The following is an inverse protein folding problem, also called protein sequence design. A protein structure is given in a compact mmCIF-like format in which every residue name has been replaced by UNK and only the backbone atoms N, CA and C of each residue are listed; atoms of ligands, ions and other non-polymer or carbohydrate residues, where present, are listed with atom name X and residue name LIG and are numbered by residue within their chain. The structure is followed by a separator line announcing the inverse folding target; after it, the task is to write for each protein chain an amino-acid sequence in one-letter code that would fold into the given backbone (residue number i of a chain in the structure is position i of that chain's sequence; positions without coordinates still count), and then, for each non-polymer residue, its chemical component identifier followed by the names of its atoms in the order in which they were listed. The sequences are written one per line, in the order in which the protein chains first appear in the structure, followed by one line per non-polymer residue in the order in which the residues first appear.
data_IF_112556658201
#
_entry.id   IF_112556658201
#
_cell.length_a   1.000
_cell.length_b   1.000
_cell.length_c   1.000
_cell.angle_alpha   90.00
_cell.angle_beta   90.00
_cell.angle_gamma   90.00
#
_symmetry.space_group_name_H-M   'P 1'
#
loop_
_entity.id
_entity.type
_entity.pdbx_description
1 polymer ?
#
# COMPACT_ATOMS: atom_id res chain seq x y z
N UNK A 1 -6.96 -7.17 12.17
CA UNK A 1 -8.12 -8.35 12.09
C UNK A 1 -7.22 -9.47 12.39
N UNK A 2 -7.35 -10.46 13.14
CA UNK A 2 -6.83 -11.01 14.20
C UNK A 2 -5.68 -12.12 13.83
N UNK A 3 -6.05 -12.66 12.47
CA UNK A 3 -5.44 -14.02 11.93
C UNK A 3 -6.19 -15.08 12.43
N UNK A 4 -7.23 -14.98 13.26
CA UNK A 4 -7.66 -16.41 13.60
C UNK A 4 -8.45 -17.19 12.90
N UNK A 5 -9.18 -16.48 12.27
CA UNK A 5 -9.34 -17.37 10.83
C UNK A 5 -9.16 -18.55 10.28
N UNK A 6 -7.41 -17.76 10.14
CA UNK A 6 -6.24 -18.57 9.88
C UNK A 6 -5.96 -19.76 10.52
N UNK A 7 -5.53 -19.77 12.19
CA UNK A 7 -5.71 -20.40 12.85
C UNK A 7 -6.51 -21.70 12.84
N UNK A 8 -7.97 -21.69 12.62
CA UNK A 8 -8.85 -22.46 13.26
C UNK A 8 -8.67 -23.65 11.76
N UNK A 9 -8.64 -23.19 10.27
CA UNK A 9 -8.59 -23.74 9.54
C UNK A 9 -6.99 -24.72 9.68
N UNK A 10 -5.98 -24.53 9.95
CA UNK A 10 -4.76 -24.74 10.00
C UNK A 10 -4.51 -26.17 11.09
N UNK A 11 -5.39 -25.73 12.21
CA UNK A 11 -5.17 -26.72 13.18
C UNK A 11 -6.25 -27.19 13.70
N UNK A 12 -7.19 -27.05 12.72
CA UNK A 12 -8.83 -27.91 13.54
C UNK A 12 -9.67 -28.35 11.83
N UNK A 13 -8.80 -28.02 10.98
CA UNK A 13 -9.61 -28.23 9.73
C UNK A 13 -10.99 -27.82 9.21
N UNK A 14 -11.01 -26.60 10.21
CA UNK A 14 -12.37 -26.00 10.86
C UNK A 14 -12.98 -24.55 10.13
N UNK A 15 -12.82 -24.45 8.34
CA UNK A 15 -12.85 -23.13 7.96
C UNK A 15 -13.83 -22.48 8.14
N UNK A 16 -13.36 -21.01 8.45
CA UNK A 16 -14.02 -19.69 8.93
C UNK A 16 -14.77 -19.21 7.77
N UNK A 17 -14.39 -19.41 6.29
CA UNK A 17 -15.32 -19.03 5.04
C UNK A 17 -16.53 -19.99 5.22
N UNK A 18 -16.48 -21.34 5.86
CA UNK A 18 -17.61 -22.18 6.23
C UNK A 18 -18.45 -22.04 6.58
N UNK A 19 -18.05 -21.05 7.79
CA UNK A 19 -19.11 -20.43 9.34
C UNK A 19 -18.54 -21.64 10.35
N UNK A 20 -17.54 -22.45 9.75
CA UNK A 20 -17.72 -23.42 11.17
C UNK A 20 -16.45 -23.02 12.32
N UNK A 21 -15.82 -21.72 12.08
CA UNK A 21 -15.00 -21.02 12.62
C UNK A 21 -14.66 -21.51 14.49
N UNK A 22 -14.06 -22.21 14.68
CA UNK A 22 -13.33 -22.56 15.78
C UNK A 22 -12.79 -21.89 17.02
N UNK A 23 -12.83 -20.45 17.00
CA UNK A 23 -11.81 -19.80 17.48
C UNK A 23 -12.31 -18.99 18.33
N UNK A 24 -11.72 -19.15 19.76
CA UNK A 24 -11.76 -18.28 21.10
C UNK A 24 -12.58 -16.71 20.94
N UNK A 25 -12.16 -16.29 20.28
CA UNK A 25 -12.72 -14.84 20.19
C UNK A 25 -14.70 -14.69 20.28
N UNK A 26 -14.96 -15.48 20.03
CA UNK A 26 -16.56 -15.53 19.82
C UNK A 26 -16.93 -16.13 21.43
N UNK A 27 -15.82 -16.83 22.30
CA UNK A 27 -16.26 -17.13 23.68
C UNK A 27 -15.95 -16.33 24.66
N UNK A 28 -16.65 -16.84 25.68
CA UNK A 28 -16.79 -15.65 26.57
C UNK A 28 -15.57 -15.91 27.46
N UNK A 29 -14.72 -15.12 27.84
CA UNK A 29 -13.60 -15.36 28.73
C UNK A 29 -13.39 -14.66 29.64
N UNK A 30 -12.96 -15.05 31.12
CA UNK A 30 -12.60 -14.38 32.36
C UNK A 30 -11.34 -14.77 32.81
N UNK A 31 -10.45 -13.55 33.37
CA UNK A 31 -9.10 -13.84 33.67
C UNK A 31 -8.91 -13.73 35.28
N UNK A 32 -8.34 -14.98 34.96
CA UNK A 32 -7.98 -15.54 36.56
C UNK A 32 -6.13 -15.62 36.74
N UNK A 33 -5.61 -15.52 37.83
CA UNK A 33 -4.38 -15.87 38.62
C UNK A 33 -4.34 -16.73 39.27
N UNK A 34 -3.62 -17.57 38.89
CA UNK A 34 -3.22 -18.94 40.02
C UNK A 34 -2.14 -18.48 40.89
N UNK A 35 -1.83 -18.54 42.19
CA UNK A 35 -1.23 -18.29 43.23
C UNK A 35 -0.24 -19.37 43.12
N UNK A 36 0.96 -19.96 43.92
CA UNK A 36 1.92 -20.75 44.12
C UNK A 36 1.10 -22.09 45.14
N UNK A 37 0.45 -21.67 45.88
CA UNK A 37 -0.78 -21.92 46.83
C UNK A 37 -1.71 -23.05 45.85
N UNK A 38 -1.98 -22.85 44.74
CA UNK A 38 -2.97 -23.62 43.79
C UNK A 38 -3.91 -22.88 43.65
N UNK A 39 -4.45 -21.62 44.65
CA UNK A 39 -5.76 -20.74 44.86
C UNK A 39 -5.70 -20.32 43.42
N UNK A 40 -6.78 -20.04 42.49
CA UNK A 40 -7.02 -19.08 41.74
C UNK A 40 -7.81 -17.59 42.50
N UNK A 41 -7.70 -16.71 41.38
CA UNK A 41 -8.45 -14.82 41.88
C UNK A 41 -8.86 -14.27 40.47
N UNK A 42 -9.66 -13.38 40.31
CA UNK A 42 -9.88 -12.99 39.33
C UNK A 42 -9.45 -11.79 39.24
N UNK A 43 -8.58 -10.89 38.96
CA UNK A 43 -8.08 -10.08 39.06
C UNK A 43 -8.70 -8.67 37.68
N UNK A 44 -8.80 -7.52 38.88
CA UNK A 44 -9.25 -6.60 37.55
C UNK A 44 -8.10 -5.65 36.91
N UNK A 45 -7.68 -5.71 36.02
CA UNK A 45 -6.10 -4.99 35.05
C UNK A 45 -6.36 -3.93 35.23
N UNK A 46 -5.64 -3.00 35.56
CA UNK A 46 -5.23 -1.46 35.54
C UNK A 46 -3.95 -1.04 35.03
N UNK A 47 -3.81 0.06 34.51
CA UNK A 47 -2.45 0.42 33.83
C UNK A 47 -1.19 0.39 34.90
N UNK A 48 -1.37 0.58 36.19
CA UNK A 48 -0.30 -0.13 37.16
C UNK A 48 -0.25 -1.55 37.36
N UNK A 49 -0.83 -1.68 37.08
CA UNK A 49 -0.89 -4.14 37.64
C UNK A 49 -0.68 -4.68 35.64
N UNK A 50 -0.93 -4.11 34.69
CA UNK A 50 -0.56 -4.68 33.32
C UNK A 50 0.80 -5.41 33.22
N UNK A 51 2.03 -5.02 33.79
CA UNK A 51 3.09 -5.08 33.22
C UNK A 51 4.15 -6.11 34.46
N UNK A 52 3.15 -6.65 35.18
CA UNK A 52 3.36 -7.16 36.74
C UNK A 52 3.84 -9.21 35.74
N UNK A 53 2.69 -9.15 35.10
CA UNK A 53 2.17 -10.56 34.56
C UNK A 53 2.62 -10.87 33.40
N UNK A 54 2.81 -11.88 33.13
CA UNK A 54 3.06 -12.83 32.06
C UNK A 54 1.56 -13.60 31.13
N UNK A 55 1.49 -12.84 30.13
CA UNK A 55 -0.14 -14.04 29.67
C UNK A 55 0.32 -14.77 28.62
N UNK A 56 -0.23 -16.26 29.04
CA UNK A 56 0.25 -17.28 28.40
C UNK A 56 -1.38 -18.19 28.24
N UNK A 57 -1.21 -18.53 26.75
CA UNK A 57 -1.78 -18.95 26.43
C UNK A 57 -1.77 -20.88 26.65
N UNK A 58 -2.53 -21.88 26.94
CA UNK A 58 -2.49 -23.08 26.52
C UNK A 58 -3.95 -23.63 26.15
N UNK A 59 -3.57 -24.41 25.32
CA UNK A 59 -4.62 -25.03 24.14
C UNK A 59 -4.95 -26.01 25.07
N UNK A 60 -6.47 -26.98 24.93
CA UNK A 60 -6.67 -27.87 25.43
C UNK A 60 -6.13 -29.45 24.87
N UNK A 61 -6.17 -28.87 23.60
CA UNK A 61 -4.98 -30.54 23.11
C UNK A 61 -3.84 -30.40 22.80
N UNK A 62 -3.41 -29.48 23.93
CA UNK A 62 -1.58 -29.88 24.23
C UNK A 62 -1.17 -28.89 25.46
N UNK A 63 -1.94 -29.98 26.23
CA UNK A 63 -1.94 -29.94 27.82
C UNK A 63 -0.27 -29.32 28.04
N UNK A 64 -0.07 -28.53 28.68
CA UNK A 64 1.27 -28.28 29.12
C UNK A 64 2.09 -27.24 28.17
N UNK A 65 1.83 -27.09 27.23
CA UNK A 65 2.35 -26.24 25.71
C UNK A 65 1.62 -24.94 25.85
N UNK A 66 2.93 -23.62 27.03
CA UNK A 66 2.21 -22.87 27.25
C UNK A 66 2.63 -21.70 25.97
N UNK A 67 2.32 -20.65 25.28
CA UNK A 67 2.48 -19.59 24.10
C UNK A 67 2.00 -18.01 25.08
N UNK A 68 3.32 -17.50 25.00
CA UNK A 68 3.38 -16.64 25.30
C UNK A 68 2.54 -15.42 24.39
N UNK A 69 1.53 -14.45 24.91
CA UNK A 69 0.85 -13.50 24.32
C UNK A 69 1.79 -12.14 24.82
N UNK A 70 2.79 -11.80 23.66
CA UNK A 70 3.51 -10.59 24.25
C UNK A 70 2.79 -9.50 23.26
N UNK A 71 2.20 -8.38 24.11
CA UNK A 71 1.54 -7.12 23.58
C UNK A 71 2.22 -6.28 24.02
N UNK A 72 3.16 -5.04 23.34
CA UNK A 72 3.78 -4.26 23.30
C UNK A 72 2.76 -2.98 23.04
N UNK A 73 3.98 -1.58 22.75
CA UNK A 73 2.98 -0.30 22.32
C UNK A 73 2.48 -0.72 20.23
N UNK A 74 3.21 -1.24 19.82
CA UNK A 74 2.96 -1.97 18.72
C UNK A 74 1.84 -3.26 18.30
N UNK A 75 0.94 -3.89 19.59
CA UNK A 75 0.00 -4.49 19.40
C UNK A 75 0.34 -5.86 20.00
N UNK A 76 -0.50 -7.03 20.00
CA UNK A 76 -0.25 -8.18 20.37
C UNK A 76 -0.31 -9.70 19.49
N UNK A 77 1.12 -10.15 18.70
CA UNK A 77 1.37 -10.62 17.71
C UNK A 77 1.44 -12.00 17.60
N UNK A 78 0.09 -12.63 18.35
CA UNK A 78 -0.70 -13.16 18.18
C UNK A 78 -1.60 -13.65 16.68
N UNK A 79 -1.48 -12.14 16.32
CA UNK A 79 -2.66 -11.21 15.79
C UNK A 79 -2.83 -10.53 14.73
N UNK A 80 -1.44 -10.79 14.52
CA UNK A 80 -1.48 -9.74 13.03
C UNK A 80 -1.12 -10.73 11.12
N UNK A 81 -1.96 -10.95 11.38
CA UNK A 81 -2.21 -11.75 9.68
C UNK A 81 -2.22 -10.81 8.48
N UNK A 82 -1.57 -10.92 7.61
CA UNK A 82 -1.26 -10.32 6.16
C UNK A 82 -2.89 -9.97 6.08
N UNK A 83 -2.94 -9.16 4.87
CA UNK A 83 -4.32 -9.21 4.21
C UNK A 83 -4.36 -10.21 3.30
N UNK A 84 -5.95 -10.55 2.83
CA UNK A 84 -6.13 -11.77 1.83
C UNK A 84 -6.02 -10.93 0.74
N UNK A 85 -4.85 -11.77 -0.82
CA UNK A 85 -5.42 -10.74 -1.91
C UNK A 85 -5.38 -12.10 -2.51
N UNK A 86 -6.63 -12.30 -3.56
CA UNK A 86 -6.68 -13.53 -4.63
C UNK A 86 -6.72 -12.53 -5.76
N UNK A 87 -6.23 -11.62 -6.41
CA UNK A 87 -5.51 -10.96 -7.46
C UNK A 87 -4.79 -12.12 -8.43
N UNK A 88 -4.12 -13.10 -7.55
CA UNK A 88 -3.18 -13.58 -8.22
C UNK A 88 -3.72 -15.48 -9.03
N UNK A 89 -4.71 -15.04 -7.66
CA UNK A 89 -6.20 -16.46 -8.25
C UNK A 89 -7.20 -16.22 -8.75
N UNK A 90 -7.54 -14.99 -9.46
CA UNK A 90 -9.08 -14.45 -9.89
C UNK A 90 -9.24 -15.17 -11.18
N UNK A 91 -8.06 -15.13 -11.79
CA UNK A 91 -8.42 -16.39 -13.30
C UNK A 91 -8.82 -17.55 -13.05
N UNK A 92 -8.56 -18.10 -11.91
CA UNK A 92 -9.25 -19.54 -11.54
C UNK A 92 -10.46 -19.13 -10.94
N UNK A 93 -10.70 -18.33 -10.58
CA UNK A 93 -12.78 -17.91 -10.09
C UNK A 93 -13.29 -17.61 -10.84
N UNK A 94 -12.94 -17.01 -12.14
CA UNK A 94 -13.83 -16.54 -13.30
C UNK A 94 -14.11 -17.46 -14.05
N UNK A 95 -12.68 -18.17 -14.15
CA UNK A 95 -13.22 -19.94 -14.64
C UNK A 95 -13.95 -20.60 -14.80
N UNK A 96 -14.00 -20.84 -12.73
CA UNK A 96 -14.86 -21.75 -12.19
C UNK A 96 -16.42 -20.83 -12.62
N UNK A 97 -16.65 -20.06 -12.75
CA UNK A 97 -17.94 -19.63 -13.32
C UNK A 97 -18.37 -18.49 -11.97
N UNK A 98 -17.72 -18.23 -11.11
CA UNK A 98 -18.50 -17.86 -9.83
C UNK A 98 -19.69 -16.30 -10.53
N UNK A 99 -20.54 -16.55 -9.60
CA UNK A 99 -21.29 -15.26 -10.24
C UNK A 99 -21.01 -13.52 -9.35
N UNK A 100 -20.17 -13.40 -8.11
CA UNK A 100 -20.40 -12.91 -7.37
C UNK A 100 -18.61 -12.81 -6.49
N UNK A 101 -18.05 -11.57 -7.13
CA UNK A 101 -16.78 -11.24 -5.82
C UNK A 101 -17.25 -10.72 -5.22
N UNK A 102 -16.83 -10.42 -4.06
CA UNK A 102 -16.79 -9.36 -3.21
C UNK A 102 -15.36 -8.72 -2.45
N UNK A 103 -15.24 -7.77 -2.83
CA UNK A 103 -14.01 -6.45 -1.85
C UNK A 103 -14.94 -6.46 -1.03
N UNK A 104 -13.81 -6.79 0.15
CA UNK A 104 -13.94 -5.86 1.46
C UNK A 104 -13.48 -4.65 1.66
N UNK A 105 -14.40 -4.05 2.44
CA UNK A 105 -14.08 -2.36 2.07
C UNK A 105 -14.31 -1.74 3.37
N UNK A 106 -15.12 -2.48 4.29
CA UNK A 106 -15.09 -2.14 6.25
C UNK A 106 -13.94 -2.02 6.43
N UNK A 107 -14.06 -0.07 7.29
CA UNK A 107 -12.67 0.10 8.07
C UNK A 107 -11.69 0.13 6.32
N UNK A 108 -11.87 0.41 5.64
CA UNK A 108 -10.84 0.83 4.45
C UNK A 108 -11.29 2.19 4.39
N UNK A 109 -10.08 3.11 3.94
CA UNK A 109 -10.45 4.72 3.43
C UNK A 109 -11.03 4.59 1.65
N UNK A 110 -11.82 5.41 1.25
CA UNK A 110 -12.48 5.86 0.00
C UNK A 110 -10.70 5.43 -0.54
N UNK A 111 -9.88 6.13 -0.50
CA UNK A 111 -8.62 6.01 -1.61
C UNK A 111 -8.43 4.18 -1.87
N UNK A 112 -8.44 3.15 -0.72
CA UNK A 112 -8.72 2.25 -0.83
C UNK A 112 -9.13 1.30 -1.49
N UNK A 113 -10.56 1.89 -1.46
CA UNK A 113 -11.88 1.08 -1.91
C UNK A 113 -11.75 1.66 -3.59
N UNK A 114 -11.57 2.88 -3.85
CA UNK A 114 -11.11 3.05 -5.32
C UNK A 114 -10.48 2.50 -6.45
N UNK A 115 -8.78 2.52 -5.50
CA UNK A 115 -7.89 1.68 -6.18
C UNK A 115 -7.99 0.06 -6.40
N UNK A 116 -8.31 -0.37 -5.01
CA UNK A 116 -8.82 -1.95 -5.37
C UNK A 116 -9.87 -2.63 -5.96
N UNK A 117 -11.23 -1.44 -5.97
CA UNK A 117 -12.54 -1.78 -6.72
C UNK A 117 -11.65 -1.66 -8.12
N UNK A 118 -11.28 -0.74 -8.78
CA UNK A 118 -11.29 -0.27 -10.02
C UNK A 118 -9.76 -1.28 -10.41
N UNK A 119 -8.76 -1.49 -9.76
CA UNK A 119 -8.04 -2.78 -9.95
C UNK A 119 -8.40 -4.10 -10.40
N UNK A 120 -9.64 -4.61 -9.63
CA UNK A 120 -10.13 -6.04 -9.63
C UNK A 120 -11.38 -6.18 -10.62
N UNK A 121 -12.01 -4.86 -10.58
CA UNK A 121 -12.53 -4.32 -12.30
C UNK A 121 -12.44 -4.53 -13.23
N UNK A 122 -10.58 -4.01 -13.26
CA UNK A 122 -9.88 -3.82 -15.46
C UNK A 122 -9.52 -5.47 -15.12
N UNK A 123 -9.34 -6.25 -13.85
CA UNK A 123 -8.30 -7.51 -14.26
C UNK A 123 -9.72 -8.30 -14.84
N UNK A 124 -10.91 -8.60 -14.58
CA UNK A 124 -12.05 -8.80 -14.62
C UNK A 124 -12.63 -8.77 -15.69
N UNK A 125 -12.83 -7.31 -16.45
CA UNK A 125 -12.91 -6.84 -17.63
C UNK A 125 -12.05 -7.24 -18.48
N UNK A 126 -10.53 -7.49 -18.65
CA UNK A 126 -9.00 -7.36 -19.43
C UNK A 126 -9.42 -8.91 -19.69
N UNK A 127 -9.87 -9.88 -18.18
CA UNK A 127 -9.81 -11.48 -18.31
C UNK A 127 -11.08 -12.05 -19.07
N UNK A 128 -11.74 -10.94 -19.64
CA UNK A 128 -13.23 -11.80 -19.75
C UNK A 128 -13.31 -11.53 -21.64
N UNK A 129 -12.15 -10.48 -21.81
CA UNK A 129 -11.85 -9.72 -22.92
C UNK A 129 -10.64 -10.82 -24.08
N UNK A 130 -9.76 -11.35 -23.12
CA UNK A 130 -8.81 -12.16 -23.01
C UNK A 130 -7.88 -12.62 -22.26
N UNK A 131 -8.66 -13.91 -21.70
CA UNK A 131 -8.32 -14.89 -20.90
C UNK A 131 -7.12 -15.51 -20.84
N UNK A 132 -6.61 -15.88 -22.45
CA UNK A 132 -5.31 -16.54 -22.94
C UNK A 132 -4.09 -15.19 -22.85
N UNK A 133 -4.10 -13.89 -22.86
CA UNK A 133 -3.09 -13.13 -22.42
C UNK A 133 -3.25 -12.63 -21.46
N UNK A 134 -4.19 -12.61 -20.36
CA UNK A 134 -3.92 -12.58 -18.99
C UNK A 134 -3.27 -12.39 -18.13
N UNK A 135 -2.73 -11.47 -17.27
CA UNK A 135 -1.80 -11.69 -16.33
C UNK A 135 -2.15 -11.32 -15.07
N UNK A 136 -2.68 -11.63 -13.66
CA UNK A 136 -2.80 -10.92 -12.79
C UNK A 136 -1.59 -9.46 -12.69
N UNK A 137 -0.34 -9.82 -12.57
CA UNK A 137 0.98 -9.15 -12.91
C UNK A 137 0.51 -7.62 -12.58
N UNK A 138 -0.22 -7.56 -13.50
CA UNK A 138 -0.67 -6.31 -14.57
C UNK A 138 -1.17 -5.73 -13.49
N UNK A 139 -2.00 -5.78 -12.67
CA UNK A 139 -3.11 -5.31 -11.74
C UNK A 139 -2.13 -5.21 -9.77
N UNK A 140 -1.12 -6.04 -9.84
CA UNK A 140 -0.39 -5.95 -8.23
C UNK A 140 0.49 -4.62 -8.32
N UNK A 141 0.66 -3.98 -8.83
CA UNK A 141 1.21 -2.52 -8.65
C UNK A 141 0.39 -1.51 -7.67
N UNK A 142 -0.96 -1.47 -8.40
CA UNK A 142 -1.87 -0.40 -8.05
C UNK A 142 -2.40 -1.03 -6.62
N UNK A 143 -2.91 -2.39 -6.49
CA UNK A 143 -2.68 -3.09 -5.02
C UNK A 143 -2.28 -2.70 -3.86
N UNK A 144 -0.34 -2.48 -4.26
CA UNK A 144 0.42 -2.54 -3.66
C UNK A 144 0.70 -1.19 -3.67
N UNK A 145 0.04 0.05 -4.32
CA UNK A 145 -0.01 1.79 -3.96
C UNK A 145 -1.14 2.09 -2.87
N UNK A 146 -1.94 1.02 -2.18
CA UNK A 146 -2.82 1.11 -1.17
C UNK A 146 -2.15 0.90 0.04
N UNK A 147 -2.28 1.39 1.42
CA UNK A 147 -1.91 1.12 2.71
C UNK A 147 -2.14 -0.52 2.98
N UNK A 148 -1.53 -1.23 3.10
CA UNK A 148 -1.59 -2.55 3.48
C UNK A 148 -1.04 -3.24 4.35
N UNK A 149 -1.05 -4.58 5.11
CA UNK A 149 0.00 -5.01 5.70
C UNK A 149 1.15 -5.86 5.06
N UNK A 150 0.80 -6.25 3.74
CA UNK A 150 1.55 -7.46 3.18
C UNK A 150 0.25 -7.83 2.90
N UNK A 151 0.59 -8.81 1.78
CA UNK A 151 -0.14 -9.70 0.92
C UNK A 151 -0.28 -11.22 1.03
N UNK A 152 -1.57 -11.90 1.42
CA UNK A 152 -1.17 -13.44 1.53
C UNK A 152 -2.26 -14.11 0.91
N UNK A 153 -2.26 -15.26 -0.07
CA UNK A 153 -3.39 -16.05 -0.50
C UNK A 153 -4.05 -16.93 0.49
N UNK A 154 -3.64 -16.98 2.16
CA UNK A 154 -3.83 -17.46 2.87
C UNK A 154 -4.47 -18.81 2.41
N UNK A 155 -5.58 -19.40 2.66
CA UNK A 155 -5.50 -20.75 2.58
C UNK A 155 -6.08 -21.53 0.88
N UNK A 156 -6.11 -20.42 -0.10
CA UNK A 156 -5.97 -20.70 -1.20
C UNK A 156 -5.75 -21.93 -1.99
N UNK A 157 -4.33 -21.80 -1.48
CA UNK A 157 -2.99 -23.20 -1.62
C UNK A 157 -3.39 -24.39 -0.54
N UNK A 158 -4.49 -24.26 0.46
CA UNK A 158 -4.15 -25.29 1.16
C UNK A 158 -3.63 -24.61 2.96
N UNK A 159 -2.81 -25.47 3.21
CA UNK A 159 -2.07 -25.09 4.83
C UNK A 159 -1.59 -23.94 4.50
N UNK A 160 -1.23 -22.75 6.02
CA UNK A 160 -0.94 -21.54 5.60
C UNK A 160 0.67 -21.83 5.70
N UNK A 161 1.31 -21.39 5.41
CA UNK A 161 2.94 -20.92 5.89
C UNK A 161 3.43 -19.67 6.81
N UNK A 162 4.56 -19.88 7.14
CA UNK A 162 5.07 -18.77 8.09
C UNK A 162 4.64 -17.38 7.80
N UNK A 163 4.72 -17.62 6.20
CA UNK A 163 5.29 -15.99 5.55
C UNK A 163 4.16 -15.76 5.33
N UNK A 164 2.87 -15.89 5.84
CA UNK A 164 1.23 -15.27 5.67
C UNK A 164 0.59 -14.23 7.20
N UNK A 165 1.97 -14.70 8.30
CA UNK A 165 2.01 -13.23 9.56
C UNK A 165 3.10 -12.40 9.33
N UNK A 166 2.93 -11.47 9.95
CA UNK A 166 3.57 -10.28 10.52
C UNK A 166 4.19 -10.67 11.67
N UNK A 167 5.16 -10.74 11.90
CA UNK A 167 6.29 -11.27 13.20
C UNK A 167 6.93 -9.87 13.65
N UNK A 168 6.98 -9.16 12.51
CA UNK A 168 7.95 -7.84 13.04
C UNK A 168 7.06 -6.06 13.34
N UNK A 169 6.36 -6.17 12.45
CA UNK A 169 5.43 -4.92 12.43
C UNK A 169 3.82 -5.46 11.95
N UNK A 170 2.42 -4.90 12.93
CA UNK A 170 1.44 -4.53 12.42
C UNK A 170 0.75 -3.49 11.49
N UNK A 171 1.35 -2.77 11.37
CA UNK A 171 1.05 -1.53 10.61
C UNK A 171 0.90 -1.61 9.22
N UNK A 172 -0.23 -0.77 8.64
CA UNK A 172 -0.65 -0.55 7.05
C UNK A 172 -0.17 0.28 6.70
N UNK A 173 1.17 -0.02 5.49
CA UNK A 173 2.03 0.47 4.60
C UNK A 173 1.99 0.87 3.31
N UNK A 174 2.02 1.56 2.66
CA UNK A 174 2.37 1.68 1.42
C UNK A 174 3.48 2.82 0.60
N UNK A 175 3.93 2.89 -0.63
CA UNK A 175 4.87 3.72 -1.09
C UNK A 175 4.05 4.84 -1.50
N UNK A 176 2.57 4.97 -1.44
CA UNK A 176 1.54 6.13 -2.31
C UNK A 176 0.79 6.52 -0.87
N UNK A 177 0.49 7.92 -0.70
CA UNK A 177 -0.61 7.89 0.51
C UNK A 177 -1.46 9.07 -0.65
N UNK A 178 -2.56 8.98 -0.47
CA UNK A 178 -4.13 9.45 -0.34
C UNK A 178 -3.87 11.23 -0.68
N UNK A 179 -3.92 12.29 -1.64
CA UNK A 179 -3.43 13.60 -1.74
C UNK A 179 -4.85 14.35 -1.64
N UNK A 180 -5.58 13.62 -2.05
CA UNK A 180 -7.33 14.18 -2.64
C UNK A 180 -8.00 13.70 -3.90
N UNK A 181 -9.15 14.33 -4.09
CA UNK A 181 -9.88 13.64 -5.11
C UNK A 181 -10.58 15.06 -6.10
N UNK A 182 -10.97 14.64 -7.04
CA UNK A 182 -11.14 15.92 -8.04
C UNK A 182 -12.68 15.84 -8.10
N UNK A 183 -12.84 17.55 -7.72
CA UNK A 183 -14.39 18.02 -7.32
C UNK A 183 -14.88 18.52 -8.49
N UNK A 184 -14.21 18.93 -9.56
CA UNK A 184 -14.71 19.50 -11.03
C UNK A 184 -13.70 19.55 -11.96
N UNK A 185 -14.36 19.36 -13.10
CA UNK A 185 -13.09 19.66 -14.70
C UNK A 185 -13.80 20.24 -15.36
N UNK A 186 -13.29 21.21 -16.03
CA UNK A 186 -14.01 22.12 -17.02
C UNK A 186 -12.87 22.44 -17.62
N UNK A 187 -12.85 22.80 -19.18
CA UNK A 187 -12.34 23.35 -20.52
C UNK A 187 -11.10 24.39 -19.75
N UNK A 188 -11.31 24.57 -19.10
CA UNK A 188 -10.04 25.52 -18.37
C UNK A 188 -9.18 25.14 -17.43
N UNK A 189 -9.67 24.25 -15.90
CA UNK A 189 -9.12 23.81 -15.04
C UNK A 189 -9.95 22.57 -14.87
N UNK A 190 -8.76 21.71 -13.73
CA UNK A 190 -9.31 20.33 -12.83
C UNK A 190 -9.21 21.05 -11.67
N UNK A 191 -10.27 21.12 -10.53
CA UNK A 191 -10.17 21.14 -9.03
C UNK A 191 -9.92 19.83 -8.15
N UNK A 192 -9.23 20.01 -7.27
CA UNK A 192 -8.94 19.11 -6.58
C UNK A 192 -8.55 19.17 -5.01
N UNK A 193 -9.75 18.52 -4.63
CA UNK A 193 -9.67 18.90 -2.62
C UNK A 193 -8.79 17.98 -2.17
N UNK A 194 -8.00 18.41 -1.45
CA UNK A 194 -6.41 18.04 -0.72
C UNK A 194 -6.81 16.97 0.45
N UNK A 195 -6.57 15.96 0.71
CA UNK A 195 -6.95 15.25 1.87
C UNK A 195 -5.44 14.89 2.76
N UNK A 196 -4.19 15.17 2.57
CA UNK A 196 -2.57 15.36 2.93
C UNK A 196 -2.44 16.92 2.14
N UNK A 197 -1.04 16.76 3.03
CA UNK A 197 -0.09 18.36 2.73
C UNK A 197 0.70 17.70 1.28
N UNK A 198 0.78 18.30 0.47
CA UNK A 198 1.48 18.93 -0.49
C UNK A 198 2.32 20.10 -0.77
N UNK A 199 3.36 19.62 -0.83
CA UNK A 199 4.46 20.70 -1.16
C UNK A 199 5.01 20.67 -3.18
N UNK A 200 5.43 22.06 -2.98
CA UNK A 200 5.97 22.68 -4.59
C UNK A 200 6.99 21.37 -4.97
N UNK A 201 6.80 20.66 -6.12
CA UNK A 201 7.59 19.85 -6.54
C UNK A 201 7.43 18.26 -6.62
N UNK A 202 6.49 18.36 -5.93
CA UNK A 202 5.84 16.66 -5.32
C UNK A 202 4.79 16.09 -6.64
N UNK A 203 4.97 14.82 -7.32
CA UNK A 203 4.14 14.38 -8.78
C UNK A 203 2.86 13.87 -7.89
N UNK A 204 1.96 14.73 -8.50
CA UNK A 204 0.33 14.28 -8.33
C UNK A 204 0.25 12.94 -9.27
N UNK A 205 -0.89 12.04 -9.00
CA UNK A 205 -1.01 10.99 -9.64
C UNK A 205 -2.61 10.66 -9.91
N UNK A 206 -2.95 10.87 -11.00
CA UNK A 206 -4.71 10.75 -10.93
C UNK A 206 -4.98 9.35 -11.51
N UNK A 207 -5.31 8.53 -11.04
CA UNK A 207 -6.06 7.27 -10.82
C UNK A 207 -7.41 7.02 -11.61
N UNK A 208 -7.19 7.02 -12.82
CA UNK A 208 -8.13 7.41 -14.10
C UNK A 208 -9.13 5.90 -14.14
N UNK A 209 -10.47 5.94 -13.68
CA UNK A 209 -11.22 4.99 -13.24
C UNK A 209 -11.29 4.19 -13.98
N UNK A 210 -11.12 4.72 -15.67
CA UNK A 210 -12.09 3.57 -16.96
C UNK A 210 -10.40 3.64 -17.48
N UNK A 211 -9.20 3.55 -17.18
CA UNK A 211 -7.92 3.84 -17.85
C UNK A 211 -7.00 3.15 -17.13
N UNK A 212 -6.10 2.14 -17.53
CA UNK A 212 -4.83 1.64 -16.85
C UNK A 212 -4.06 2.74 -16.76
N UNK A 213 -3.68 3.15 -17.46
CA UNK A 213 -2.68 4.68 -16.95
C UNK A 213 -3.23 5.49 -16.09
N UNK A 214 -2.29 6.27 -15.64
CA UNK A 214 -2.17 6.80 -14.17
C UNK A 214 -1.67 8.15 -15.46
N UNK A 215 -2.66 9.64 -14.78
CA UNK A 215 -1.68 10.92 -15.57
C UNK A 215 -0.98 11.24 -14.38
N UNK A 216 -0.19 12.01 -14.53
CA UNK A 216 1.24 12.39 -13.73
C UNK A 216 1.17 13.63 -14.08
N UNK A 217 1.05 14.56 -13.06
CA UNK A 217 1.67 15.88 -13.01
C UNK A 217 2.53 16.18 -12.26
N UNK A 218 3.65 17.41 -12.04
CA UNK A 218 4.51 17.48 -11.25
C UNK A 218 3.81 19.40 -10.92
N UNK A 219 3.90 19.39 -10.15
CA UNK A 219 2.86 20.62 -9.61
C UNK A 219 4.00 21.39 -8.19
N UNK A 220 4.16 22.98 -9.20
CA UNK A 220 5.27 23.62 -8.48
C UNK A 220 4.44 24.86 -7.34
N UNK A 221 3.44 25.25 -7.96
CA UNK A 221 2.74 25.82 -7.32
C UNK A 221 1.23 25.79 -7.19
N UNK A 222 0.38 26.20 -6.28
CA UNK A 222 -1.03 25.55 -5.93
C UNK A 222 -1.72 27.12 -5.81
N UNK A 223 -2.50 27.43 -6.93
CA UNK A 223 -3.65 28.61 -6.87
C UNK A 223 -4.86 28.10 -5.96
N UNK A 224 -5.29 28.42 -4.86
CA UNK A 224 -6.58 28.40 -4.20
C UNK A 224 -7.87 28.53 -5.26
N UNK A 225 -8.60 27.56 -4.96
CA UNK A 225 -10.00 27.86 -5.70
C UNK A 225 -10.42 28.35 -5.07
N UNK A 226 -10.65 28.83 -3.98
CA UNK A 226 -11.24 30.38 -2.79
C UNK A 226 -11.36 31.55 -3.14
N UNK A 227 -9.86 32.05 -3.32
CA UNK A 227 -9.34 33.62 -3.28
C UNK A 227 -8.51 33.43 -4.27
N UNK A 228 -7.88 32.66 -5.09
CA UNK A 228 -6.44 32.80 -6.22
C UNK A 228 -5.48 32.77 -5.39
N UNK A 229 -5.34 32.89 -4.63
CA UNK A 229 -3.90 33.05 -4.10
C UNK A 229 -2.72 31.83 -4.23
N UNK A 230 -1.51 32.03 -4.37
CA UNK A 230 -0.75 31.06 -5.05
C UNK A 230 -0.25 30.47 -3.54
N UNK A 231 0.46 29.68 -3.53
CA UNK A 231 0.86 29.08 -2.52
C UNK A 231 1.94 28.06 -3.01
N UNK A 232 3.21 27.68 -2.42
CA UNK A 232 4.19 26.82 -2.46
C UNK A 232 4.08 25.50 -1.55
N UNK A 233 3.17 25.22 -0.76
CA UNK A 233 2.67 24.04 0.36
C UNK A 233 1.37 24.06 0.42
N UNK A 234 0.79 23.36 0.50
CA UNK A 234 -1.13 23.31 0.41
C UNK A 234 -1.34 21.93 2.02
N UNK A 235 -1.93 22.77 2.99
CA UNK A 235 -2.64 21.53 3.83
C UNK A 235 -4.02 21.38 3.88
N UNK A 236 -4.12 20.09 4.44
CA UNK A 236 -5.81 19.56 4.07
C UNK A 236 -7.17 20.68 4.46
N UNK A 237 -6.93 21.25 5.81
CA UNK A 237 -7.71 22.31 6.65
C UNK A 237 -8.40 22.39 6.20
N UNK A 238 -9.85 23.18 6.41
CA UNK A 238 -11.17 23.51 5.80
C UNK A 238 -11.07 22.63 4.68
N UNK A 239 -10.90 21.58 4.24
CA UNK A 239 -11.36 21.35 2.52
C UNK A 239 -10.75 22.20 1.44
N UNK A 240 -9.64 22.41 1.97
CA UNK A 240 -9.08 23.17 0.85
C UNK A 240 -9.08 22.94 -0.74
N UNK A 241 -9.08 23.71 -1.96
CA UNK A 241 -8.84 23.16 -3.03
C UNK A 241 -7.94 23.95 -3.59
N UNK A 242 -7.40 23.54 -4.92
CA UNK A 242 -7.06 24.39 -5.60
C UNK A 242 -6.94 23.80 -6.97
N UNK A 243 -6.65 24.45 -7.95
CA UNK A 243 -7.35 24.32 -10.09
C UNK A 243 -5.69 24.35 -10.34
N UNK A 244 -5.83 23.45 -11.55
CA UNK A 244 -4.73 22.80 -12.38
C UNK A 244 -5.25 23.49 -13.65
N UNK A 245 -4.73 24.33 -13.95
CA UNK A 245 -4.94 24.67 -15.39
C UNK A 245 -4.98 23.28 -16.60
N UNK A 246 -5.96 22.83 -17.47
CA UNK A 246 -5.63 22.20 -18.16
C UNK A 246 -4.30 21.88 -19.05
N UNK A 247 -3.99 23.49 -19.69
CA UNK A 247 -2.85 23.37 -20.32
C UNK A 247 -1.69 23.06 -19.45
N UNK A 248 -1.23 22.91 -18.05
CA UNK A 248 -0.66 22.06 -17.48
C UNK A 248 -0.50 20.04 -17.49
N UNK A 249 -1.42 19.89 -18.20
CA UNK A 249 -1.41 18.42 -18.57
C UNK A 249 -0.80 18.50 -20.39
N UNK A 250 0.30 18.76 -20.54
CA UNK A 250 1.30 19.34 -21.72
C UNK A 250 1.36 17.76 -22.71
N UNK A 251 0.94 17.13 -21.72
CA UNK A 251 1.50 15.62 -22.74
C UNK A 251 0.24 14.64 -22.83
N UNK A 252 -1.51 15.22 -22.44
CA UNK A 252 -2.21 14.22 -22.62
C UNK A 252 -3.00 15.69 -23.56
N UNK A 253 -4.63 14.96 -24.30
CA UNK A 253 -5.08 15.46 -24.85
C UNK A 253 -6.02 16.28 -24.07
N UNK A 254 -6.42 17.70 -24.51
CA UNK A 254 -7.18 18.62 -23.16
C UNK A 254 -9.04 18.34 -23.58
N UNK A 255 -8.74 17.75 -24.89
CA UNK A 255 -10.28 17.32 -25.32
C UNK A 255 -10.82 15.82 -24.45
N UNK A 256 -9.76 15.26 -23.66
CA UNK A 256 -9.92 13.81 -23.26
C UNK A 256 -9.64 14.37 -22.01
N UNK A 257 -9.49 15.28 -21.33
CA UNK A 257 -9.18 15.21 -19.91
C UNK A 257 -10.16 15.19 -19.02
N UNK A 258 -11.91 15.18 -19.39
CA UNK A 258 -12.85 15.73 -18.64
C UNK A 258 -13.41 14.19 -18.44
N UNK A 259 -13.11 13.06 -19.59
CA UNK A 259 -13.37 11.45 -19.60
C UNK A 259 -12.40 10.67 -18.95
N UNK A 260 -11.21 11.34 -18.79
CA UNK A 260 -10.22 10.07 -18.16
C UNK A 260 -10.03 11.15 -16.97
N UNK A 261 -10.35 11.69 -16.84
CA UNK A 261 -9.69 12.11 -14.65
C UNK A 261 -11.27 12.95 -14.80
N UNK A 262 -12.61 12.07 -14.40
CA UNK A 262 -14.35 12.77 -14.01
C UNK A 262 -14.17 13.15 -12.44
N UNK A 263 -14.91 13.59 -11.84
CA UNK A 263 -15.09 13.97 -10.68
C UNK A 263 -15.06 12.99 -9.60
N UNK A 264 -14.57 12.75 -8.50
CA UNK A 264 -14.14 11.66 -7.45
C UNK A 264 -12.97 10.72 -8.19
N UNK A 265 -12.27 11.36 -9.54
CA UNK A 265 -10.98 10.78 -9.59
C UNK A 265 -10.13 10.81 -8.35
N UNK A 266 -9.83 9.24 -8.03
CA UNK A 266 -8.88 9.59 -6.69
C UNK A 266 -7.39 10.01 -7.41
N UNK A 267 -7.00 11.45 -6.29
CA UNK A 267 -5.32 11.61 -6.67
C UNK A 267 -4.60 10.78 -5.46
N UNK A 268 -3.37 10.63 -6.00
CA UNK A 268 -2.24 10.32 -4.89
C UNK A 268 -1.10 10.95 -5.46
N UNK A 269 -0.04 10.45 -4.00
CA UNK A 269 1.40 11.00 -4.27
C UNK A 269 2.22 9.99 -3.92
N UNK A 270 3.38 10.23 -4.10
CA UNK A 270 4.26 9.13 -3.02
C UNK A 270 4.59 9.63 -2.09
N UNK A 271 4.42 8.60 -1.43
CA UNK A 271 5.03 8.88 0.48
C UNK A 271 6.50 9.07 0.47
N UNK A 272 7.63 9.83 1.14
CA UNK A 272 8.53 9.56 2.05
C UNK A 272 8.55 8.49 2.91
N UNK A 273 9.29 7.48 2.86
CA UNK A 273 9.70 6.18 3.20
C UNK A 273 11.09 6.40 3.80
N UNK A 274 10.82 5.96 5.24
CA UNK A 274 12.66 5.43 6.22
C UNK A 274 12.98 4.22 5.41
N UNK A 275 14.32 3.76 5.97
CA UNK A 275 15.10 2.75 5.80
C UNK A 275 14.47 1.35 6.08
N UNK A 276 13.93 1.49 7.58
CA UNK A 276 13.20 0.57 8.08
C UNK A 276 11.69 0.44 7.40
N UNK A 277 10.73 1.45 6.80
CA UNK A 277 9.40 1.05 5.89
C UNK A 277 9.49 0.09 4.56
N UNK A 278 11.15 1.02 4.10
CA UNK A 278 11.62 0.32 2.15
C UNK A 278 12.09 -1.04 2.71
N UNK A 279 13.23 -1.65 3.69
CA UNK A 279 13.18 -3.02 4.19
C UNK A 279 11.70 -3.94 4.23
N UNK A 280 10.58 -3.63 5.20
CA UNK A 280 9.14 -3.61 5.01
C UNK A 280 9.17 -3.95 3.99
N UNK A 281 8.54 -3.12 2.99
CA UNK A 281 7.80 -3.59 1.67
C UNK A 281 8.77 -4.62 1.14
N UNK A 282 10.00 -4.16 0.99
CA UNK A 282 10.76 -5.45 0.46
C UNK A 282 11.06 -6.83 0.81
N UNK A 283 10.50 -6.68 1.78
CA UNK A 283 10.31 -8.66 3.14
C UNK A 283 8.60 -8.81 2.47
N UNK A 284 8.23 -8.16 2.45
CA UNK A 284 6.38 -8.23 1.95
C UNK A 284 6.31 -8.68 0.69
N UNK A 285 7.33 -7.80 0.08
CA UNK A 285 7.29 -8.21 -1.45
C UNK A 285 7.63 -9.97 -1.38
N UNK A 286 8.54 -10.42 -1.15
CA UNK A 286 9.67 -11.37 -0.96
C UNK A 286 8.51 -12.70 -0.46
N UNK A 287 7.88 -12.24 0.96
CA UNK A 287 7.11 -13.50 0.95
C UNK A 287 5.81 -13.71 0.62
N UNK A 288 5.36 -12.91 -0.33
CA UNK A 288 4.55 -12.96 -1.39
C UNK A 288 5.03 -13.77 -2.55
N UNK A 289 5.88 -13.30 -2.88
CA UNK A 289 6.73 -14.37 -3.82
C UNK A 289 6.82 -15.38 -3.05
N UNK A 290 7.43 -15.67 -2.14
CA UNK A 290 7.67 -17.62 -1.93
C UNK A 290 6.28 -18.02 -1.51
N UNK A 291 5.38 -17.63 -0.92
CA UNK A 291 4.17 -17.91 -0.70
C UNK A 291 3.54 -18.42 -2.43
N UNK A 292 3.58 -17.33 -3.75
CA UNK A 292 3.25 -17.88 -4.71
C UNK A 292 4.22 -19.20 -5.34
N UNK A 293 5.39 -19.05 -5.54
CA UNK A 293 5.97 -20.03 -5.73
C UNK A 293 6.98 -21.11 -5.45
N UNK A 294 6.65 -20.79 -4.19
CA UNK A 294 7.21 -22.10 -3.35
C UNK A 294 9.20 -21.84 -2.97
N UNK A 295 9.38 -20.99 -3.74
CA UNK A 295 11.35 -20.71 -4.29
C UNK A 295 11.66 -19.57 -3.13
N UNK A 296 12.76 -19.43 -2.56
CA UNK A 296 13.41 -18.20 -2.17
C UNK A 296 13.61 -18.31 -0.48
N UNK A 297 13.32 -19.05 -0.03
CA UNK A 297 13.37 -18.86 1.57
C UNK A 297 14.43 -18.02 1.89
N UNK A 298 15.69 -19.00 1.42
CA UNK A 298 16.90 -17.81 2.15
C UNK A 298 16.68 -16.35 1.94
N UNK A 299 15.84 -15.87 0.54
CA UNK A 299 16.08 -14.50 0.23
C UNK A 299 15.06 -13.74 0.84
N UNK A 300 14.24 -14.62 1.37
CA UNK A 300 13.06 -13.93 2.60
C UNK A 300 13.85 -13.73 4.51
N UNK A 301 14.21 -15.28 4.05
CA UNK A 301 15.23 -14.96 5.87
C UNK A 301 16.45 -13.45 5.64
N UNK A 302 16.81 -13.64 4.68
CA UNK A 302 18.03 -12.25 4.56
C UNK A 302 16.82 -11.03 4.44
N UNK A 303 16.09 -10.80 3.85
CA UNK A 303 15.03 -9.53 4.15
C UNK A 303 14.49 -9.35 5.84
N UNK A 304 14.43 -10.82 6.28
CA UNK A 304 13.80 -10.15 7.96
C UNK A 304 15.06 -10.09 8.54
N UNK A 305 15.93 -10.55 8.69
CA UNK A 305 17.30 -10.15 9.30
C UNK A 305 17.49 -8.50 8.97
N UNK A 306 17.00 -8.33 7.74
CA UNK A 306 17.57 -6.86 6.93
C UNK A 306 16.61 -5.94 7.76
N UNK A 307 15.12 -6.42 7.91
CA UNK A 307 14.49 -5.29 8.82
C UNK A 307 14.77 -5.55 10.04
N UNK A 308 14.88 -6.73 10.51
CA UNK A 308 15.51 -6.18 12.15
C UNK A 308 16.25 -5.74 12.72
N UNK A 309 17.67 -5.42 11.38
CA UNK A 309 18.35 -4.86 12.10
C UNK A 309 18.35 -3.66 11.51
N UNK A 310 17.43 -3.04 10.53
CA UNK A 310 17.01 -1.39 10.46
C UNK A 310 15.80 -1.00 11.92
N UNK A 311 15.69 -2.13 12.42
CA UNK A 311 14.21 -1.80 13.58
C UNK A 311 15.38 -1.23 14.63
N UNK A 312 16.55 -1.96 14.96
CA UNK A 312 17.42 -1.94 16.02
C UNK A 312 17.92 -0.47 15.84
N UNK A 313 17.73 0.34 14.47
CA UNK A 313 18.63 1.17 14.47
C UNK A 313 17.40 3.05 14.64
N UNK A 314 17.89 3.99 15.52
CA UNK A 314 17.23 4.76 15.46
C UNK A 314 16.38 5.28 13.99
N UNK A 315 15.30 5.59 13.92
CA UNK A 315 14.90 5.84 12.28
C UNK A 315 15.78 7.22 11.44
N UNK A 316 16.16 6.77 10.18
CA UNK A 316 16.62 7.97 9.68
C UNK A 316 16.33 8.75 8.72
N UNK A 317 16.42 9.73 9.26
CA UNK A 317 15.38 11.08 8.63
C UNK A 317 14.77 10.58 6.83
N UNK A 318 13.32 10.88 7.20
CA UNK A 318 12.41 10.67 5.90
C UNK A 318 14.23 11.73 4.46
N UNK A 319 14.22 10.59 3.77
CA UNK A 319 14.76 11.15 2.35
C UNK A 319 13.44 11.54 1.61
N UNK A 320 12.78 12.48 1.61
CA UNK A 320 11.50 13.18 0.75
C UNK A 320 12.05 12.38 -0.85
N UNK A 321 11.27 11.69 -1.77
CA UNK A 321 11.65 11.46 -3.36
C UNK A 321 12.43 12.29 -4.08
N UNK A 322 13.86 12.46 -4.23
CA UNK A 322 14.19 13.64 -4.61
C UNK A 322 13.48 14.89 -4.63
N UNK A 323 13.72 15.74 -3.61
CA UNK A 323 13.60 17.42 -3.88
C UNK A 323 12.54 17.63 -5.50
N UNK A 324 11.59 17.95 -5.52
CA UNK A 324 11.43 17.92 -6.45
C UNK A 324 11.11 19.46 -7.28
N UNK A 325 12.35 20.14 -6.42
CA UNK A 325 13.06 21.45 -7.79
C UNK A 325 14.33 21.24 -7.38
N UNK A 326 15.10 20.58 -7.09
CA UNK A 326 16.82 19.69 -7.49
C UNK A 326 16.81 18.81 -8.45
N UNK A 327 15.82 18.36 -9.12
CA UNK A 327 15.80 17.12 -10.27
C UNK A 327 15.15 16.43 -11.10
N UNK A 328 15.00 15.50 -11.63
CA UNK A 328 14.32 14.58 -12.34
C UNK A 328 13.74 13.69 -11.99
N UNK A 329 12.55 13.32 -11.64
CA UNK A 329 12.44 11.73 -10.92
C UNK A 329 12.58 10.58 -12.31
N UNK A 330 12.07 10.98 -13.41
CA UNK A 330 12.25 10.26 -14.99
C UNK A 330 11.23 9.14 -14.54
N UNK A 331 9.71 9.73 -14.08
CA UNK A 331 8.42 9.24 -14.31
C UNK A 331 7.91 9.86 -15.68
N UNK A 332 8.04 10.36 -16.34
CA UNK A 332 7.08 11.29 -17.15
C UNK A 332 6.30 11.69 -17.11
N UNK A 333 6.19 12.94 -16.25
CA UNK A 333 5.14 13.86 -15.83
C UNK A 333 5.35 14.98 -16.22
N UNK A 334 3.42 15.53 -16.52
CA UNK A 334 2.96 16.30 -17.15
C UNK A 334 3.72 17.77 -16.19
N UNK A 335 3.98 18.95 -16.45
CA UNK A 335 4.61 19.89 -15.94
C UNK A 335 5.90 20.06 -15.42
N UNK A 336 6.60 19.25 -15.78
CA UNK A 336 8.00 19.20 -15.52
C UNK A 336 8.73 20.37 -15.82
N UNK A 337 9.05 20.94 -14.91
CA UNK A 337 9.77 22.27 -16.00
C UNK A 337 11.40 22.06 -15.81
N UNK A 338 11.36 20.91 -15.01
CA UNK A 338 13.76 20.63 -14.77
C UNK A 338 13.36 19.98 -15.60
N UNK A 339 13.00 19.05 -16.15
CA UNK A 339 13.00 17.85 -17.65
C UNK A 339 13.06 18.69 -18.85
N UNK A 340 12.04 19.79 -18.89
CA UNK A 340 12.08 20.63 -20.18
C UNK A 340 12.70 21.52 -20.37
N UNK A 341 13.56 22.54 -19.24
CA UNK A 341 14.09 23.55 -19.30
C UNK A 341 15.90 23.31 -19.30
N UNK A 342 16.13 22.46 -18.41
CA UNK A 342 17.43 22.15 -17.87
C UNK A 342 18.48 21.46 -19.60
N UNK A 343 19.31 22.21 -19.81
CA UNK A 343 19.97 21.54 -21.10
C UNK A 343 21.08 20.34 -20.84
N UNK A 344 20.94 19.56 -19.70
CA UNK A 344 21.30 18.11 -18.84
C UNK A 344 20.41 17.15 -19.33
N UNK A 345 19.32 17.42 -19.85
CA UNK A 345 18.21 16.41 -20.14
C UNK A 345 17.79 16.04 -21.53
N UNK A 346 18.46 17.50 -22.30
CA UNK A 346 18.34 17.59 -23.86
C UNK A 346 18.25 15.60 -24.35
N UNK A 347 18.81 15.05 -24.24
CA UNK A 347 19.33 13.76 -24.45
C UNK A 347 17.57 12.79 -24.27
N UNK A 348 17.42 13.26 -23.39
CA UNK A 348 16.37 12.04 -22.62
C UNK A 348 15.54 12.78 -23.19
N UNK A 349 14.99 13.93 -23.56
CA UNK A 349 14.04 14.61 -24.27
C UNK A 349 14.16 14.15 -25.59
N UNK A 350 14.84 13.98 -26.41
CA UNK A 350 15.15 13.38 -27.99
C UNK A 350 14.68 12.12 -27.72
N UNK A 351 15.07 10.91 -26.67
CA UNK A 351 14.69 9.50 -26.48
C UNK A 351 13.05 9.90 -26.58
N UNK A 352 12.76 10.52 -25.24
CA UNK A 352 11.27 10.41 -24.98
C UNK A 352 10.27 10.49 -26.30
N UNK A 353 10.63 11.63 -26.98
CA UNK A 353 10.02 11.74 -28.52
C UNK A 353 9.76 9.92 -29.25
N UNK A 354 10.73 9.66 -29.02
CA UNK A 354 10.59 7.70 -30.02
C UNK A 354 10.00 7.22 -28.95
N UNK A 355 9.34 7.09 -27.66
CA UNK A 355 8.91 6.01 -26.64
C UNK A 355 7.40 6.30 -26.81
N UNK A 356 7.10 5.16 -25.96
CA UNK A 356 5.65 5.00 -26.00
C UNK A 356 5.06 5.61 -24.40
N UNK A 357 4.22 6.40 -24.36
CA UNK A 357 3.77 6.79 -22.72
C UNK A 357 4.01 6.24 -21.85
N UNK A 358 4.37 5.96 -20.68
CA UNK A 358 4.25 5.02 -19.67
C UNK A 358 6.21 4.04 -20.00
N UNK A 359 7.08 3.93 -20.97
CA UNK A 359 7.96 3.51 -20.95
C UNK A 359 9.08 4.19 -20.06
N UNK A 360 9.88 3.92 -19.06
CA UNK A 360 10.89 3.68 -18.41
C UNK A 360 12.53 4.82 -19.41
N UNK A 361 13.02 5.40 -18.97
CA UNK A 361 14.12 6.08 -19.67
C UNK A 361 15.27 4.79 -19.19
N UNK A 362 16.28 4.84 -19.98
CA UNK A 362 17.29 3.73 -19.68
C UNK A 362 18.30 4.14 -18.29
N UNK A 363 18.61 3.78 -17.56
CA UNK A 363 19.23 3.93 -16.16
C UNK A 363 20.43 4.64 -16.85
N UNK A 364 21.45 4.75 -17.52
CA UNK A 364 22.34 5.53 -17.96
C UNK A 364 22.02 7.01 -18.35
N UNK A 365 20.56 7.16 -18.34
CA UNK A 365 19.82 8.86 -18.77
C UNK A 365 19.25 9.62 -17.27
N UNK A 366 18.84 8.49 -16.48
CA UNK A 366 18.11 9.01 -15.60
C UNK A 366 19.36 9.83 -13.91
N UNK A 367 20.38 9.14 -14.41
CA UNK A 367 21.93 10.28 -13.40
C UNK A 367 22.73 10.71 -14.34
N UNK A 368 22.21 12.29 -14.46
CA UNK A 368 23.19 13.52 -15.08
C UNK A 368 24.16 14.22 -13.62
N UNK A 369 24.12 13.30 -12.79
CA UNK A 369 24.92 14.36 -11.26
C UNK A 369 25.47 12.58 -10.84
N UNK A 370 26.36 12.36 -11.78
CA UNK A 370 27.85 11.71 -10.70
C UNK A 370 28.49 12.31 -11.19
N UNK A 371 29.08 13.56 -10.65
CA UNK A 371 30.43 14.54 -10.59
C UNK A 371 30.82 15.07 -9.23
N UNK A 372 31.63 14.95 -8.38
CA UNK A 372 32.88 15.33 -7.61
C UNK A 372 32.27 16.10 -6.44
N UNK A 373 32.12 15.35 -4.89
CA UNK A 373 32.00 15.79 -3.91
C UNK A 373 33.58 15.48 -3.85
N UNK A 374 34.82 15.39 -4.21
CA UNK A 374 35.90 15.61 -3.86
C UNK A 374 36.69 16.70 -4.54
N UNK A 375 36.75 17.73 -3.32
CA UNK A 375 37.90 18.82 -3.15
C UNK A 375 37.34 19.68 -2.34
#
# INVERSE_FOLDING_TARGET
YSGRCLLSNYLTERGANQGNCAHSCRWHYKVKLQLKDGTSQEIELNDDNKELFNFLLEEDYRPGEMMTIEEDEQGSYILNAKDLCLMPKLGDFLELGVDSLKVEGRNKSAYYAAVVARAYRMAIDDWYEDPESWSYENYMDELLAVPNRGFSLAFHDGRLQNVAHNYEDAHSLSEYEFAGWVTAVTTEYVEVEIKNRILAGEVLEFVCPSYRDVIRIRMYEFVSAADGSVRDAIHPGQNFRFRIPVTAFDREDPATIPDRIPELTVVRKERTLNTREWDRLKLDEEARRLELTGESETAYQRKRDQLAASMAQAPEPKRAPRTGTEGCCGKGCNGCLIFSHDPVFTKARAELKEKKMGEKLSSSHRLARKSTSQS
#
